data_IF_109575297145
#
_entry.id   IF_109575297145
#
_cell.length_a   1.000
_cell.length_b   1.000
_cell.length_c   1.000
_cell.angle_alpha   90.00
_cell.angle_beta   90.00
_cell.angle_gamma   90.00
#
_symmetry.space_group_name_H-M   'P 1'
#
loop_
_entity.id
_entity.type
_entity.pdbx_description
1 polymer ?
#
# COMPACT_ATOMS: atom_id res chain seq x y z
N UNK A 1 55.79 46.37 -60.23
CA UNK A 1 55.20 46.08 -60.79
C UNK A 1 53.77 47.26 -60.71
N UNK A 2 53.83 48.39 -61.92
CA UNK A 2 52.47 49.09 -62.22
C UNK A 2 51.86 49.87 -61.09
N UNK A 3 51.83 50.98 -60.49
CA UNK A 3 51.37 52.42 -61.13
C UNK A 3 49.43 52.16 -61.01
N UNK A 4 49.02 53.03 -60.16
CA UNK A 4 49.11 54.78 -60.59
C UNK A 4 47.92 55.39 -59.44
N UNK A 5 47.75 56.33 -58.95
CA UNK A 5 47.84 57.80 -59.14
C UNK A 5 47.46 58.51 -58.27
N UNK A 6 47.40 59.23 -57.09
CA UNK A 6 46.60 60.95 -57.40
C UNK A 6 45.07 60.94 -57.04
N UNK A 7 44.83 62.30 -56.31
CA UNK A 7 45.50 63.57 -55.51
C UNK A 7 44.64 63.79 -54.94
N UNK A 8 44.92 64.81 -53.66
CA UNK A 8 44.48 66.14 -53.81
C UNK A 8 42.74 66.88 -53.72
N UNK A 9 42.59 67.39 -52.33
CA UNK A 9 42.24 68.54 -51.74
C UNK A 9 40.91 68.72 -51.19
N UNK A 10 41.23 69.77 -50.14
CA UNK A 10 41.22 70.50 -49.31
C UNK A 10 40.90 71.55 -48.21
N UNK A 11 41.36 71.99 -47.11
CA UNK A 11 40.78 73.01 -46.48
C UNK A 11 39.88 72.19 -45.04
N UNK A 12 39.78 72.10 -43.97
CA UNK A 12 40.40 73.74 -43.26
C UNK A 12 39.75 73.86 -41.69
N UNK A 13 40.40 73.21 -40.66
CA UNK A 13 40.03 74.67 -39.55
C UNK A 13 40.72 73.50 -37.79
N UNK A 14 41.05 75.17 -37.05
CA UNK A 14 42.35 74.85 -36.05
C UNK A 14 41.36 74.16 -34.80
N UNK A 15 42.03 73.72 -33.90
CA UNK A 15 42.19 72.83 -32.62
C UNK A 15 40.94 73.77 -31.72
N UNK A 16 40.51 72.92 -30.63
CA UNK A 16 40.67 72.64 -29.13
C UNK A 16 40.13 71.10 -28.92
N UNK A 17 40.74 70.41 -28.46
CA UNK A 17 40.65 69.10 -27.42
C UNK A 17 39.43 69.34 -26.45
N UNK A 18 38.72 67.81 -26.93
CA UNK A 18 37.80 67.32 -26.11
C UNK A 18 38.19 66.11 -25.38
N UNK A 19 38.31 65.71 -24.63
CA UNK A 19 38.36 64.53 -23.95
C UNK A 19 37.61 63.62 -23.33
N UNK A 20 37.13 62.67 -24.31
CA UNK A 20 35.59 62.00 -23.90
C UNK A 20 35.91 60.39 -24.46
N UNK A 21 36.09 59.39 -24.33
CA UNK A 21 35.73 58.51 -23.11
C UNK A 21 35.30 56.58 -23.53
N UNK A 22 36.55 56.01 -23.35
CA UNK A 22 36.78 55.10 -23.25
C UNK A 22 35.64 54.06 -22.07
N UNK A 23 34.85 54.17 -22.04
CA UNK A 23 33.54 53.79 -20.81
C UNK A 23 32.40 53.03 -21.30
N UNK A 24 32.18 51.98 -21.40
CA UNK A 24 30.96 51.26 -21.96
C UNK A 24 31.44 50.21 -22.27
N UNK A 25 32.35 49.13 -21.72
CA UNK A 25 32.44 47.64 -21.69
C UNK A 25 32.89 46.81 -20.76
N UNK A 26 33.50 47.30 -19.66
CA UNK A 26 34.11 46.91 -18.71
C UNK A 26 33.05 46.89 -17.42
N UNK A 27 32.43 47.09 -17.20
CA UNK A 27 30.93 47.62 -16.25
C UNK A 27 30.14 46.38 -16.03
N UNK A 28 29.83 46.09 -17.42
CA UNK A 28 28.84 44.37 -17.47
C UNK A 28 29.58 43.30 -17.19
N UNK A 29 30.77 43.37 -17.03
CA UNK A 29 31.39 41.89 -16.99
C UNK A 29 31.55 41.85 -15.45
N UNK A 30 32.04 42.95 -14.77
CA UNK A 30 32.03 42.91 -13.72
C UNK A 30 30.93 43.05 -12.68
N UNK A 31 29.72 43.08 -13.10
CA UNK A 31 28.39 43.22 -13.02
C UNK A 31 27.55 41.59 -12.56
N UNK A 32 28.13 41.09 -14.29
CA UNK A 32 27.74 39.40 -14.73
C UNK A 32 28.29 38.79 -13.68
N UNK A 33 30.02 38.85 -13.38
CA UNK A 33 30.68 38.00 -12.25
C UNK A 33 30.27 38.14 -10.82
N UNK A 34 29.61 39.49 -10.24
CA UNK A 34 29.21 39.54 -9.08
C UNK A 34 27.71 38.78 -9.13
N UNK A 35 27.28 38.99 -9.58
CA UNK A 35 25.65 38.64 -9.74
C UNK A 35 25.54 37.17 -9.39
N UNK A 36 26.81 36.11 -10.48
CA UNK A 36 27.32 34.79 -10.73
C UNK A 36 27.71 34.82 -9.00
N UNK A 37 28.53 35.33 -8.41
CA UNK A 37 29.33 34.84 -7.46
C UNK A 37 28.19 35.15 -6.42
N UNK A 38 27.52 36.18 -6.15
CA UNK A 38 25.99 36.04 -5.31
C UNK A 38 25.13 34.69 -5.34
N UNK A 39 24.92 34.55 -6.85
CA UNK A 39 24.14 32.94 -6.96
C UNK A 39 24.64 32.03 -6.33
N UNK A 40 25.71 31.51 -6.72
CA UNK A 40 26.73 30.55 -5.92
C UNK A 40 26.46 30.30 -4.75
N UNK A 41 26.69 31.50 -4.39
CA UNK A 41 26.73 31.54 -2.35
C UNK A 41 25.48 31.38 -2.20
N UNK A 42 24.23 31.67 -2.49
CA UNK A 42 23.03 31.71 -2.24
C UNK A 42 22.94 30.24 -2.61
N UNK A 43 23.38 29.92 -3.55
CA UNK A 43 23.04 28.15 -3.70
C UNK A 43 23.83 27.52 -2.29
N UNK A 44 25.18 27.83 -2.24
CA UNK A 44 25.88 27.35 -0.90
C UNK A 44 25.00 27.32 0.11
N UNK A 45 24.85 28.50 0.51
CA UNK A 45 23.57 28.84 1.63
C UNK A 45 22.44 27.88 1.77
N UNK A 46 21.98 27.84 0.61
CA UNK A 46 20.69 27.23 0.26
C UNK A 46 21.25 25.53 1.08
N UNK A 47 22.22 25.06 0.24
CA UNK A 47 22.92 23.61 0.82
C UNK A 47 23.50 23.32 1.95
N UNK A 48 23.81 24.27 2.65
CA UNK A 48 24.30 24.44 4.12
C UNK A 48 22.99 24.63 4.85
N UNK A 49 21.65 25.81 4.72
CA UNK A 49 20.82 25.35 5.53
C UNK A 49 20.06 24.00 5.03
N UNK A 50 20.26 23.69 3.82
CA UNK A 50 19.08 21.90 3.57
C UNK A 50 19.74 20.89 4.41
N UNK A 51 21.56 21.05 4.75
CA UNK A 51 21.99 19.63 5.50
C UNK A 51 21.46 20.13 7.32
N UNK A 52 20.82 21.01 7.78
CA UNK A 52 20.07 21.21 9.04
C UNK A 52 18.92 19.79 9.00
N UNK A 53 19.49 19.21 9.87
CA UNK A 53 18.38 17.75 10.16
C UNK A 53 16.49 18.64 10.29
N UNK A 54 16.60 19.59 11.40
CA UNK A 54 14.93 19.87 11.43
C UNK A 54 14.63 21.02 10.47
N UNK A 55 14.87 21.61 9.31
CA UNK A 55 14.66 22.08 8.31
C UNK A 55 14.55 20.84 6.88
N UNK A 56 15.26 19.45 7.39
CA UNK A 56 14.06 18.71 6.35
C UNK A 56 13.50 17.82 6.70
N UNK A 57 13.20 17.82 8.16
CA UNK A 57 12.29 17.30 8.78
C UNK A 57 11.27 18.05 8.57
N UNK A 58 11.38 19.50 8.87
CA UNK A 58 10.31 20.72 8.40
C UNK A 58 9.49 20.88 7.06
N UNK A 59 10.87 20.88 5.81
CA UNK A 59 10.64 20.98 4.50
C UNK A 59 10.93 20.14 3.68
N UNK A 60 11.21 18.82 3.70
CA UNK A 60 11.82 17.55 2.95
C UNK A 60 10.49 17.30 1.74
N UNK A 61 9.33 17.03 2.81
CA UNK A 61 7.94 16.61 2.15
C UNK A 61 7.69 17.51 0.84
N UNK A 62 8.00 18.90 1.17
CA UNK A 62 7.32 19.66 0.15
C UNK A 62 8.12 20.02 -1.13
N UNK A 63 9.63 19.48 -1.23
CA UNK A 63 10.87 19.10 -1.93
C UNK A 63 10.68 17.57 -2.67
N UNK A 64 10.02 16.96 -2.00
CA UNK A 64 9.43 15.25 -2.71
C UNK A 64 8.32 15.61 -3.53
N UNK A 65 7.32 16.21 -3.06
CA UNK A 65 6.39 16.63 -3.49
C UNK A 65 6.32 17.80 -4.83
N UNK A 66 7.03 18.61 -4.81
CA UNK A 66 7.90 19.47 -6.24
C UNK A 66 8.39 18.29 -7.10
N UNK A 67 9.28 17.26 -6.41
CA UNK A 67 10.15 16.78 -7.65
C UNK A 67 8.99 15.67 -8.34
N UNK A 68 8.24 14.93 -7.37
CA UNK A 68 7.30 13.96 -7.74
C UNK A 68 6.30 14.75 -8.53
N UNK A 69 5.56 16.05 -8.67
CA UNK A 69 4.95 17.06 -9.32
C UNK A 69 5.88 17.06 -10.85
N UNK A 70 6.76 17.66 -10.95
CA UNK A 70 8.03 17.96 -11.96
C UNK A 70 8.15 16.58 -12.47
N UNK A 71 8.07 15.76 -11.85
CA UNK A 71 8.67 14.37 -12.77
C UNK A 71 7.27 13.99 -13.46
N UNK A 72 6.11 14.31 -12.76
CA UNK A 72 4.96 14.00 -13.22
C UNK A 72 4.64 15.07 -14.60
N UNK A 73 5.09 16.12 -14.33
CA UNK A 73 5.00 17.11 -15.69
C UNK A 73 5.78 16.36 -16.90
N UNK A 74 6.93 16.18 -16.47
CA UNK A 74 8.20 16.13 -17.89
C UNK A 74 7.81 14.54 -18.44
N UNK A 75 7.45 13.79 -17.36
CA UNK A 75 6.80 12.74 -17.62
C UNK A 75 5.58 11.41 -16.98
N UNK A 76 4.45 12.14 -17.95
CA UNK A 76 3.38 11.99 -16.68
C UNK A 76 3.11 10.28 -16.61
N UNK A 77 2.48 10.45 -15.45
CA UNK A 77 2.41 9.13 -14.97
C UNK A 77 0.94 8.11 -16.07
N UNK A 78 1.28 7.76 -16.49
CA UNK A 78 0.18 6.70 -17.34
C UNK A 78 -0.79 5.36 -16.48
N UNK A 79 -1.52 5.43 -16.68
CA UNK A 79 -2.62 4.01 -16.36
C UNK A 79 -1.63 2.93 -15.72
N UNK A 80 -1.87 2.21 -14.84
CA UNK A 80 -1.68 0.71 -14.77
C UNK A 80 -1.75 0.06 -15.67
N UNK A 81 -0.40 -0.51 -15.76
CA UNK A 81 -0.09 -1.06 -17.40
C UNK A 81 -1.48 -2.29 -17.66
N UNK A 82 -2.11 -2.55 -18.66
CA UNK A 82 -3.00 -3.40 -18.92
C UNK A 82 -1.89 -5.14 -19.18
N UNK A 83 -1.95 -6.28 -18.89
CA UNK A 83 -1.73 -7.24 -19.17
C UNK A 83 -1.31 -7.52 -20.69
N UNK A 84 0.19 -7.74 -20.85
CA UNK A 84 0.64 -8.15 -22.56
C UNK A 84 -0.01 -9.10 -23.20
N UNK A 85 -0.40 -10.35 -22.29
CA UNK A 85 -1.28 -11.79 -22.69
C UNK A 85 -2.31 -11.53 -21.68
N UNK A 86 -3.42 -11.84 -22.58
CA UNK A 86 -4.83 -12.16 -21.42
C UNK A 86 -4.66 -13.63 -21.68
N UNK A 87 -4.92 -14.15 -20.57
CA UNK A 87 -5.65 -15.76 -20.52
C UNK A 87 -6.90 -15.56 -19.99
N UNK A 88 -7.94 -16.18 -21.06
CA UNK A 88 -9.34 -16.53 -20.44
C UNK A 88 -8.87 -17.10 -19.39
N UNK A 89 -9.61 -16.18 -17.65
CA UNK A 89 -9.90 -16.81 -16.58
C UNK A 89 -10.18 -17.51 -16.67
N UNK A 90 -9.61 -19.12 -16.48
CA UNK A 90 -10.93 -20.83 -16.29
C UNK A 90 -10.41 -20.74 -14.58
N UNK A 91 -11.37 -20.63 -14.25
CA UNK A 91 -11.31 -20.83 -12.57
C UNK A 91 -12.36 -22.11 -12.95
N UNK A 92 -11.97 -23.49 -12.69
CA UNK A 92 -12.41 -24.46 -11.91
C UNK A 92 -13.97 -24.11 -11.03
N UNK A 93 -15.06 -24.43 -12.14
CA UNK A 93 -16.61 -23.79 -11.16
C UNK A 93 -16.72 -25.69 -9.98
N UNK A 94 -15.67 -25.66 -9.32
CA UNK A 94 -15.86 -26.82 -8.45
C UNK A 94 -16.72 -27.12 -7.47
N UNK A 95 -18.28 -26.98 -8.14
CA UNK A 95 -19.20 -27.73 -7.22
C UNK A 95 -18.25 -29.51 -7.09
N UNK A 96 -18.33 -29.64 -5.73
CA UNK A 96 -17.66 -31.34 -5.43
C UNK A 96 -18.52 -32.31 -6.47
N UNK A 97 -17.51 -32.37 -7.42
CA UNK A 97 -18.15 -33.79 -7.68
C UNK A 97 -18.11 -34.76 -6.99
N UNK A 98 -19.08 -35.30 -6.97
CA UNK A 98 -19.64 -36.73 -5.87
C UNK A 98 -18.75 -37.96 -6.77
N UNK A 99 -18.04 -38.08 -6.11
CA UNK A 99 -16.99 -39.35 -6.42
C UNK A 99 -18.38 -40.66 -6.84
N UNK A 100 -18.41 -41.27 -7.61
CA UNK A 100 -19.50 -42.25 -7.68
C UNK A 100 -18.82 -43.51 -7.00
N UNK A 101 -19.27 -43.70 -5.96
CA UNK A 101 -19.03 -44.85 -5.00
C UNK A 101 -20.00 -46.12 -6.03
N UNK A 102 -19.13 -46.72 -5.65
CA UNK A 102 -19.35 -48.20 -6.70
C UNK A 102 -20.56 -48.80 -5.45
N UNK A 103 -21.85 -48.95 -5.67
CA UNK A 103 -22.78 -49.35 -4.90
C UNK A 103 -22.54 -51.17 -5.46
N UNK A 104 -21.92 -52.04 -4.80
CA UNK A 104 -21.89 -53.26 -5.09
C UNK A 104 -23.15 -53.84 -3.64
N UNK A 105 -24.25 -54.57 -4.56
CA UNK A 105 -25.62 -54.82 -4.32
C UNK A 105 -25.11 -56.02 -3.45
N UNK A 106 -24.79 -56.15 -1.94
CA UNK A 106 -24.94 -56.84 -1.24
C UNK A 106 -26.74 -57.51 -0.81
N UNK A 107 -27.02 -58.69 -1.34
CA UNK A 107 -28.30 -59.28 -0.11
C UNK A 107 -28.26 -59.36 1.14
N UNK A 108 -29.33 -58.19 1.37
CA UNK A 108 -30.08 -57.81 2.81
C UNK A 108 -30.54 -59.08 3.09
N UNK A 109 -30.25 -59.56 4.17
CA UNK A 109 -31.23 -60.70 4.88
C UNK A 109 -31.42 -59.32 6.50
N UNK A 110 -32.76 -59.82 6.71
CA UNK A 110 -33.31 -58.31 7.41
C UNK A 110 -32.99 -59.22 8.72
N UNK A 111 -32.26 -58.68 9.58
CA UNK A 111 -32.73 -58.50 11.38
C UNK A 111 -33.56 -57.15 12.05
N UNK A 112 -34.42 -58.30 12.62
CA UNK A 112 -35.18 -57.84 13.73
C UNK A 112 -34.98 -56.47 14.23
N UNK A 113 -36.00 -55.44 14.42
CA UNK A 113 -36.13 -54.52 15.13
C UNK A 113 -35.58 -54.26 16.44
N UNK A 114 -34.61 -53.42 17.11
CA UNK A 114 -34.41 -52.93 18.16
C UNK A 114 -34.06 -51.67 18.32
N UNK A 115 -35.08 -51.08 18.99
CA UNK A 115 -35.59 -49.35 20.00
C UNK A 115 -34.27 -48.99 20.04
N UNK A 116 -33.15 -47.86 19.66
CA UNK A 116 -32.62 -46.59 19.87
C UNK A 116 -33.35 -45.60 19.98
N UNK A 117 -33.04 -45.00 21.16
CA UNK A 117 -33.38 -43.65 21.68
C UNK A 117 -33.09 -42.26 20.65
N UNK A 118 -33.73 -41.60 20.61
CA UNK A 118 -33.55 -40.70 19.41
C UNK A 118 -32.75 -39.20 19.98
N UNK A 119 -31.74 -39.15 19.02
CA UNK A 119 -30.57 -38.07 20.36
C UNK A 119 -31.96 -36.31 20.40
N UNK A 120 -31.35 -36.40 21.88
CA UNK A 120 -32.13 -35.67 22.30
C UNK A 120 -31.26 -34.12 21.45
N UNK A 121 -32.65 -33.14 20.95
CA UNK A 121 -32.43 -31.50 20.32
C UNK A 121 -31.29 -30.89 21.54
N UNK A 122 -30.22 -30.57 20.74
CA UNK A 122 -28.87 -29.62 21.55
C UNK A 122 -29.40 -28.38 21.39
N UNK A 123 -29.99 -28.20 22.50
CA UNK A 123 -30.14 -26.40 22.43
C UNK A 123 -29.51 -25.98 22.01
N UNK A 124 -29.37 -24.99 20.68
CA UNK A 124 -28.33 -24.11 20.49
C UNK A 124 -28.67 -22.66 20.93
N UNK A 125 -27.75 -22.12 21.27
CA UNK A 125 -27.94 -20.98 22.23
C UNK A 125 -28.62 -20.08 20.99
N UNK A 126 -29.62 -19.83 20.73
CA UNK A 126 -29.84 -18.33 20.07
C UNK A 126 -29.20 -17.26 20.26
N UNK A 127 -28.20 -16.71 19.22
CA UNK A 127 -27.13 -15.31 19.79
C UNK A 127 -27.71 -14.16 20.32
N UNK A 128 -27.77 -13.96 21.40
CA UNK A 128 -28.09 -12.12 21.81
C UNK A 128 -28.17 -11.61 20.94
N UNK A 129 -29.06 -10.94 20.41
CA UNK A 129 -28.72 -9.81 19.62
C UNK A 129 -28.08 -8.56 19.73
N UNK A 130 -27.05 -8.29 19.09
CA UNK A 130 -25.90 -7.27 18.81
C UNK A 130 -27.10 -5.72 19.58
N UNK A 131 -26.66 -4.85 20.10
CA UNK A 131 -26.92 -4.03 20.76
C UNK A 131 -27.36 -2.80 19.50
N UNK A 132 -28.51 -2.03 19.26
CA UNK A 132 -28.42 -0.83 17.97
C UNK A 132 -27.85 0.21 17.72
N UNK A 133 -26.66 0.41 18.86
CA UNK A 133 -25.78 1.45 19.01
C UNK A 133 -24.75 0.72 19.85
N UNK A 134 -23.63 1.40 19.36
CA UNK A 134 -22.47 0.90 20.86
C UNK A 134 -21.58 2.34 20.21
N UNK A 135 -21.03 2.89 21.29
CA UNK A 135 -20.00 3.78 21.41
C UNK A 135 -18.75 3.31 22.47
N UNK A 136 -17.56 3.04 22.10
CA UNK A 136 -16.76 2.64 23.31
C UNK A 136 -15.61 4.02 23.40
N UNK A 137 -15.36 3.90 24.94
CA UNK A 137 -14.47 4.84 25.31
C UNK A 137 -13.77 5.47 23.84
N UNK A 138 -13.67 6.59 23.94
CA UNK A 138 -12.63 7.62 22.78
C UNK A 138 -10.87 7.08 23.34
N UNK A 139 -10.14 7.03 22.16
CA UNK A 139 -8.74 6.83 22.69
C UNK A 139 -8.43 8.29 22.61
N UNK A 140 -6.94 8.77 23.18
CA UNK A 140 -6.64 9.72 23.00
C UNK A 140 -6.13 10.18 20.96
N UNK A 141 -6.36 10.77 20.60
CA UNK A 141 -6.36 11.39 19.25
C UNK A 141 -5.19 11.52 18.70
N UNK A 142 -4.78 10.70 17.62
CA UNK A 142 -3.15 10.45 17.55
C UNK A 142 -3.04 11.42 15.78
N UNK A 143 -2.81 12.36 15.42
CA UNK A 143 -2.54 12.94 14.31
C UNK A 143 -1.65 12.74 13.51
N UNK A 144 -1.78 12.09 12.31
CA UNK A 144 -0.63 11.12 11.84
C UNK A 144 0.22 12.53 11.47
N UNK A 145 1.40 11.56 11.63
CA UNK A 145 3.19 12.37 10.69
C UNK A 145 2.65 11.54 9.01
N UNK A 146 4.12 12.41 8.44
CA UNK A 146 4.00 11.89 7.11
C UNK A 146 3.86 10.49 6.43
N UNK A 147 3.17 10.15 6.05
CA UNK A 147 2.95 8.50 6.15
C UNK A 147 2.46 7.36 7.06
N UNK A 148 2.22 8.33 7.58
CA UNK A 148 2.50 7.79 9.10
C UNK A 148 0.75 6.91 9.40
N UNK A 149 0.14 6.87 8.83
CA UNK A 149 -1.58 6.26 8.89
C UNK A 149 -1.60 5.42 9.81
N UNK A 150 -0.77 4.23 9.18
CA UNK A 150 -0.78 2.80 10.27
C UNK A 150 -0.26 2.96 11.63
N UNK A 151 1.01 3.51 11.60
CA UNK A 151 1.66 3.41 13.02
C UNK A 151 1.03 4.70 13.75
N UNK A 152 -0.49 5.68 13.49
CA UNK A 152 -1.16 6.65 14.15
C UNK A 152 -2.52 5.99 14.45
N UNK A 153 -2.91 5.17 13.65
CA UNK A 153 -4.23 4.03 14.36
C UNK A 153 -3.51 2.85 14.87
N UNK A 154 -2.38 2.57 14.71
CA UNK A 154 -2.03 1.79 15.70
C UNK A 154 -2.07 2.09 17.19
N UNK A 155 -1.50 3.42 17.50
CA UNK A 155 -1.33 3.94 18.13
C UNK A 155 -2.14 4.14 19.03
N UNK A 156 -3.69 5.00 18.83
CA UNK A 156 -5.07 5.09 18.85
C UNK A 156 -5.61 3.70 19.58
N UNK A 157 -5.48 2.36 18.61
CA UNK A 157 -5.84 1.26 19.33
C UNK A 157 -4.94 1.53 20.65
N UNK A 158 -3.91 1.17 20.69
CA UNK A 158 -3.28 1.06 21.90
C UNK A 158 -3.72 1.73 23.14
N UNK A 159 -3.29 3.28 23.04
CA UNK A 159 -4.42 4.15 23.54
C UNK A 159 -5.27 3.95 24.14
N UNK A 160 -6.33 2.90 23.21
CA UNK A 160 -7.74 2.67 23.68
C UNK A 160 -7.35 1.97 25.22
N UNK A 161 -6.38 1.16 24.87
CA UNK A 161 -5.91 0.19 25.96
C UNK A 161 -4.99 0.42 27.03
N UNK A 162 -5.09 2.09 26.91
CA UNK A 162 -3.97 2.99 28.15
C UNK A 162 -2.15 2.66 28.11
N UNK A 163 -2.02 2.48 26.72
CA UNK A 163 -0.56 2.72 26.12
C UNK A 163 -0.29 4.55 26.50
N UNK A 164 1.02 4.60 26.43
CA UNK A 164 1.43 5.70 26.50
C UNK A 164 2.37 6.50 25.78
N UNK A 165 2.60 5.62 24.54
CA UNK A 165 3.53 5.48 24.42
C UNK A 165 3.00 6.86 22.79
N UNK A 166 4.05 7.15 21.65
CA UNK A 166 3.59 8.06 20.30
C UNK A 166 3.50 7.23 19.06
N UNK A 167 2.89 7.45 18.16
CA UNK A 167 3.27 6.84 17.05
C UNK A 167 4.68 6.84 16.59
N UNK A 168 5.23 7.60 16.74
CA UNK A 168 6.79 7.45 16.32
C UNK A 168 7.77 6.53 17.32
N UNK A 169 7.40 5.61 18.57
CA UNK A 169 7.91 4.29 18.50
C UNK A 169 7.43 3.69 17.98
N UNK A 170 6.17 3.59 17.00
CA UNK A 170 6.08 2.18 16.14
C UNK A 170 6.51 2.81 15.11
N UNK A 171 6.68 3.84 14.49
CA UNK A 171 7.06 3.91 13.28
C UNK A 171 8.69 4.07 13.33
N UNK A 172 9.43 4.00 14.27
CA UNK A 172 11.04 3.44 13.92
C UNK A 172 11.20 2.24 13.69
N UNK A 173 10.20 1.01 14.41
CA UNK A 173 10.20 -0.10 13.94
C UNK A 173 10.16 -0.25 12.21
N UNK A 174 8.78 -0.11 12.23
CA UNK A 174 8.01 -0.70 11.15
C UNK A 174 8.45 0.37 10.00
N UNK A 175 8.83 1.28 10.03
CA UNK A 175 8.93 2.62 9.26
C UNK A 175 10.48 2.68 9.39
N UNK A 176 11.50 1.92 8.78
CA UNK A 176 13.01 2.00 8.72
C UNK A 176 13.47 3.37 7.93
N UNK A 177 12.65 3.57 7.24
CA UNK A 177 12.98 4.95 6.40
C UNK A 177 11.59 5.98 6.48
N UNK A 178 12.07 7.27 6.98
CA UNK A 178 10.62 7.85 7.20
C UNK A 178 10.01 7.80 6.21
N UNK A 179 10.79 8.26 4.72
CA UNK A 179 9.99 8.35 3.23
C UNK A 179 9.02 7.06 2.82
N UNK A 180 9.17 6.15 3.81
CA UNK A 180 8.74 5.25 3.81
C UNK A 180 6.65 5.11 3.84
N UNK A 181 6.22 4.68 2.75
CA UNK A 181 4.85 4.66 2.40
C UNK A 181 4.16 4.01 2.38
N UNK A 182 4.52 2.65 2.77
CA UNK A 182 3.81 1.87 2.80
C UNK A 182 3.62 0.81 4.43
N UNK A 183 3.05 0.92 5.29
CA UNK A 183 2.73 -0.27 6.44
C UNK A 183 2.26 -1.35 5.86
N UNK A 184 2.32 -2.52 5.70
CA UNK A 184 1.64 -3.60 5.86
C UNK A 184 0.86 -4.05 7.19
N UNK A 185 0.07 -4.71 7.09
CA UNK A 185 -0.73 -5.36 8.35
C UNK A 185 0.26 -5.96 9.03
N UNK A 186 0.82 -6.98 8.53
CA UNK A 186 2.00 -7.99 9.14
C UNK A 186 3.06 -7.19 9.77
N UNK A 187 3.41 -5.57 9.58
CA UNK A 187 4.50 -4.61 10.15
C UNK A 187 3.70 -4.49 11.25
N UNK A 188 2.81 -3.75 11.21
CA UNK A 188 1.94 -3.56 12.31
C UNK A 188 1.53 -4.70 13.58
N UNK A 189 1.53 -6.30 13.05
CA UNK A 189 1.16 -6.81 13.85
C UNK A 189 2.36 -7.32 14.38
N UNK A 190 3.31 -7.88 13.90
CA UNK A 190 4.99 -7.68 14.36
C UNK A 190 5.42 -7.17 15.62
N UNK A 191 5.31 -5.75 15.59
CA UNK A 191 5.61 -4.49 16.61
C UNK A 191 4.71 -4.88 17.60
N UNK A 192 3.81 -5.15 17.44
CA UNK A 192 2.11 -5.74 18.53
C UNK A 192 3.35 -7.33 19.50
N UNK A 193 3.34 -8.23 18.86
CA UNK A 193 4.15 -9.13 19.02
C UNK A 193 5.23 -9.20 19.50
N UNK A 194 6.02 -8.32 19.22
CA UNK A 194 7.74 -8.35 19.76
C UNK A 194 7.67 -6.68 20.74
N UNK A 195 6.51 -5.71 21.16
CA UNK A 195 6.89 -4.94 22.07
C UNK A 195 5.54 -4.40 23.16
N UNK A 196 4.47 -5.44 22.42
CA UNK A 196 3.36 -5.53 23.11
C UNK A 196 2.63 -6.61 24.14
N UNK A 197 3.49 -7.02 25.15
CA UNK A 197 3.27 -8.18 25.20
C UNK A 197 1.86 -8.49 26.42
N UNK A 198 1.34 -7.47 26.75
CA UNK A 198 -0.17 -7.44 27.37
C UNK A 198 -1.35 -8.19 26.73
N UNK A 199 -0.89 -7.46 24.92
CA UNK A 199 -2.61 -7.52 24.55
C UNK A 199 -1.54 -8.69 23.12
N UNK A 200 -3.12 -9.31 22.85
CA UNK A 200 -3.38 -10.28 21.81
C UNK A 200 -3.61 -9.64 20.28
N UNK A 201 -2.61 -9.84 19.58
CA UNK A 201 -3.80 -9.20 18.13
C UNK A 201 -3.83 -10.40 17.14
N UNK A 202 -5.31 -10.23 16.18
CA UNK A 202 -5.39 -11.22 15.48
C UNK A 202 -5.51 -10.06 14.28
N UNK A 203 -5.32 -10.49 12.83
CA UNK A 203 -5.51 -10.04 11.62
C UNK A 203 -6.13 -11.15 10.70
N UNK A 204 -7.77 -10.65 9.94
CA UNK A 204 -8.07 -11.39 9.19
C UNK A 204 -8.89 -10.63 7.44
N UNK A 205 -9.16 -11.39 7.11
CA UNK A 205 -9.28 -10.98 5.25
C UNK A 205 -10.81 -11.51 5.11
N UNK A 206 -11.60 -10.64 4.36
CA UNK A 206 -12.94 -11.23 3.69
C UNK A 206 -13.88 -10.69 4.88
N UNK A 207 -14.07 -9.87 6.01
CA UNK A 207 -14.31 -9.42 6.63
C UNK A 207 -15.89 -8.78 6.33
N UNK A 208 -16.86 -8.46 7.19
CA UNK A 208 -18.15 -7.96 6.79
C UNK A 208 -18.40 -7.11 7.85
N UNK A 209 -19.72 -6.04 7.67
CA UNK A 209 -20.24 -5.27 8.29
C UNK A 209 -20.88 -5.64 10.18
N UNK A 210 -20.88 -6.77 9.96
CA UNK A 210 -21.59 -7.73 11.35
C UNK A 210 -20.50 -8.47 12.04
N UNK A 211 -20.11 -8.18 11.20
CA UNK A 211 -18.02 -9.06 11.60
C UNK A 211 -17.53 -7.34 13.14
N UNK A 212 -17.48 -6.63 12.20
CA UNK A 212 -17.42 -5.58 12.93
C UNK A 212 -18.22 -4.62 14.03
N UNK A 213 -19.41 -5.33 13.63
CA UNK A 213 -20.35 -4.35 14.56
C UNK A 213 -20.02 -5.75 15.89
N UNK A 214 -20.12 -6.76 15.34
CA UNK A 214 -19.51 -7.95 16.73
C UNK A 214 -18.64 -7.80 17.63
N UNK A 215 -17.62 -7.11 17.48
CA UNK A 215 -16.18 -6.82 18.33
C UNK A 215 -16.32 -5.42 18.69
N UNK A 216 -17.24 -4.75 18.52
CA UNK A 216 -17.19 -3.02 18.87
C UNK A 216 -18.11 -3.69 19.83
N UNK A 217 -19.39 -4.23 19.78
CA UNK A 217 -20.27 -4.68 20.60
C UNK A 217 -19.63 -5.43 22.06
N UNK A 218 -18.16 -6.45 21.64
CA UNK A 218 -17.69 -6.81 22.16
C UNK A 218 -16.71 -6.45 23.18
N UNK A 219 -16.69 -5.09 23.09
CA UNK A 219 -15.56 -3.75 23.88
C UNK A 219 -14.33 -3.72 22.91
N UNK A 220 -14.18 -4.16 22.00
CA UNK A 220 -12.99 -4.36 21.03
C UNK A 220 -12.88 -3.38 19.81
N UNK A 221 -12.34 -2.17 19.67
CA UNK A 221 -12.20 -1.88 18.69
C UNK A 221 -11.47 -2.42 17.52
N UNK A 222 -11.79 -1.52 16.37
CA UNK A 222 -11.06 -2.74 14.96
C UNK A 222 -10.64 -1.46 14.33
N UNK A 223 -9.25 -1.83 14.09
CA UNK A 223 -8.49 -1.36 12.71
C UNK A 223 -8.66 -1.74 11.86
N UNK A 224 -8.81 -1.31 10.53
CA UNK A 224 -9.18 -1.83 9.45
C UNK A 224 -8.03 -0.42 8.08
N UNK A 225 -7.84 -1.47 7.26
CA UNK A 225 -7.52 -0.82 5.95
C UNK A 225 -8.35 -0.95 4.69
N UNK A 226 -8.58 0.96 4.59
CA UNK A 226 -9.05 0.87 3.28
C UNK A 226 -9.21 2.06 2.66
N UNK A 227 -9.50 2.42 1.28
CA UNK A 227 -9.35 3.88 0.72
C UNK A 227 -9.53 4.64 0.82
N UNK A 228 -9.08 5.90 0.61
CA UNK A 228 -9.37 7.26 1.13
C UNK A 228 -9.09 8.02 -0.44
N UNK A 229 -9.71 8.90 -0.23
CA UNK A 229 -9.21 10.34 -1.57
C UNK A 229 -8.03 11.22 -0.75
N UNK A 230 -7.16 11.33 -1.69
CA UNK A 230 -6.68 12.55 -1.15
C UNK A 230 -6.91 13.56 -1.50
N UNK A 231 -6.93 14.69 -0.73
CA UNK A 231 -7.23 15.74 -1.29
C UNK A 231 -6.50 16.73 -2.37
N UNK A 232 -5.37 16.73 -2.30
CA UNK A 232 -4.66 17.09 -2.74
C UNK A 232 -3.55 16.28 -4.19
N UNK A 233 -3.18 16.74 -5.18
CA UNK A 233 -3.04 15.83 -6.53
C UNK A 233 -1.38 16.16 -6.36
N UNK A 234 -0.68 15.02 -6.67
CA UNK A 234 1.04 14.92 -6.06
C UNK A 234 1.80 14.81 -8.03
N UNK A 235 0.56 14.66 -8.95
CA UNK A 235 1.27 14.84 -10.23
C UNK A 235 -0.15 15.22 -11.11
N UNK A 236 0.60 15.70 -12.63
CA UNK A 236 -0.55 15.58 -13.36
C UNK A 236 -1.70 14.81 -13.76
N UNK A 237 -2.87 14.64 -13.57
CA UNK A 237 -3.42 13.19 -13.34
C UNK A 237 -3.78 12.29 -12.27
N UNK A 238 -3.35 12.79 -11.64
CA UNK A 238 -3.34 12.06 -10.17
C UNK A 238 -4.64 11.66 -10.11
N UNK A 239 -4.96 10.54 -9.87
CA UNK A 239 -6.28 10.00 -9.10
C UNK A 239 -6.60 9.81 -7.61
N UNK A 240 -5.88 10.34 -6.86
CA UNK A 240 -6.01 11.28 -5.26
C UNK A 240 -6.16 9.40 -4.64
N UNK A 241 -6.15 8.28 -5.12
CA UNK A 241 -6.39 7.01 -4.43
C UNK A 241 -5.12 6.71 -4.00
N UNK A 242 -5.45 6.12 -2.73
CA UNK A 242 -4.55 6.17 -1.46
C UNK A 242 -5.07 5.05 -0.29
N UNK A 243 -4.34 4.07 0.00
CA UNK A 243 -4.38 3.56 1.36
C UNK A 243 -4.31 3.87 2.70
N UNK A 244 -5.31 3.71 3.35
CA UNK A 244 -5.41 4.46 4.90
C UNK A 244 -6.20 3.53 5.64
N UNK A 245 -5.63 3.51 7.25
CA UNK A 245 -6.14 2.78 8.49
C UNK A 245 -7.47 3.72 8.73
N UNK A 246 -8.18 3.28 9.29
CA UNK A 246 -9.42 3.54 10.18
C UNK A 246 -9.09 3.01 11.53
N UNK A 247 -9.92 3.39 12.81
CA UNK A 247 -9.46 2.97 13.98
C UNK A 247 -11.60 2.85 13.86
N UNK A 248 -12.37 2.35 14.13
CA UNK A 248 -13.64 1.52 14.83
C UNK A 248 -14.00 1.74 15.61
N UNK A 249 -14.26 2.62 16.03
CA UNK A 249 -14.75 2.64 18.07
C UNK A 249 -16.64 2.66 18.41
N UNK A 250 -17.07 2.28 16.96
CA UNK A 250 -18.58 2.40 17.34
C UNK A 250 -19.02 2.16 16.03
N UNK A 251 -20.61 1.95 16.28
CA UNK A 251 -21.77 2.07 15.25
C UNK A 251 -23.08 2.37 15.70
N UNK A 252 -23.52 2.84 14.80
CA UNK A 252 -25.30 2.63 14.74
C UNK A 252 -26.08 2.22 13.67
N UNK A 253 -26.49 1.77 14.38
CA UNK A 253 -27.86 0.58 13.13
C UNK A 253 -28.97 1.50 12.58
N UNK A 254 -29.16 2.55 12.91
CA UNK A 254 -30.38 3.31 12.79
C UNK A 254 -30.17 4.18 11.89
N UNK A 255 -28.86 5.07 11.43
CA UNK A 255 -27.96 5.86 11.22
C UNK A 255 -27.10 4.78 9.92
N UNK A 256 -27.36 3.40 9.95
CA UNK A 256 -25.91 2.74 9.00
C UNK A 256 -25.13 2.99 9.53
N UNK A 257 -24.14 3.54 10.21
CA UNK A 257 -22.59 4.26 10.47
C UNK A 257 -22.07 3.22 11.50
N UNK A 258 -20.65 3.40 11.21
CA UNK A 258 -19.42 3.36 11.84
C UNK A 258 -19.23 4.58 12.49
N UNK A 259 -18.77 4.38 14.07
CA UNK A 259 -17.67 5.78 14.21
C UNK A 259 -16.23 5.56 14.48
N UNK A 260 -15.86 6.08 13.40
CA UNK A 260 -14.15 6.03 13.21
C UNK A 260 -13.62 6.96 13.96
N UNK A 261 -11.89 6.61 14.74
CA UNK A 261 -11.02 7.50 14.72
C UNK A 261 -10.01 7.33 13.22
N UNK A 262 -10.02 8.73 12.70
CA UNK A 262 -9.01 8.74 11.35
C UNK A 262 -8.02 10.08 11.22
N UNK A 263 -6.82 8.79 11.52
CA UNK A 263 -5.32 9.80 12.03
C UNK A 263 -5.17 11.19 10.86
N UNK A 264 -5.91 10.99 10.06
CA UNK A 264 -5.18 12.00 8.89
C UNK A 264 -6.82 13.45 8.69
N UNK A 265 -8.16 12.76 8.73
CA UNK A 265 -9.14 13.83 8.66
C UNK A 265 -9.46 14.48 10.32
N UNK A 266 -9.97 13.57 10.87
CA UNK A 266 -10.71 13.85 12.03
C UNK A 266 -10.95 12.78 12.90
N UNK A 267 -10.88 12.91 14.61
CA UNK A 267 -11.63 11.80 15.42
C UNK A 267 -13.07 11.85 15.15
N UNK A 268 -13.83 10.50 15.58
CA UNK A 268 -15.27 10.30 15.33
C UNK A 268 -16.06 10.76 13.98
N UNK A 269 -14.87 10.74 13.15
CA UNK A 269 -15.73 10.59 11.62
C UNK A 269 -16.98 9.35 11.40
N UNK A 270 -17.79 10.35 10.93
CA UNK A 270 -19.42 8.90 10.85
C UNK A 270 -19.06 8.73 9.40
N UNK A 271 -18.62 7.01 9.34
CA UNK A 271 -18.75 6.45 7.67
C UNK A 271 -19.77 5.65 7.45
N UNK A 272 -20.79 5.93 6.58
CA UNK A 272 -21.82 4.32 6.01
C UNK A 272 -21.36 3.32 6.05
N UNK A 273 -22.12 2.42 6.46
CA UNK A 273 -21.81 0.87 6.34
C UNK A 273 -21.34 0.60 4.82
N UNK A 274 -22.18 1.35 4.07
CA UNK A 274 -21.84 1.00 2.76
C UNK A 274 -20.73 1.54 1.84
N UNK A 275 -20.43 2.85 2.20
CA UNK A 275 -19.31 3.52 1.90
C UNK A 275 -18.18 2.82 2.19
N UNK A 276 -17.97 2.34 3.77
CA UNK A 276 -17.04 1.71 4.27
C UNK A 276 -17.04 0.37 3.38
N UNK A 277 -17.95 -0.33 3.44
CA UNK A 277 -17.73 -1.79 3.06
C UNK A 277 -17.12 -1.65 1.14
N UNK A 278 -17.26 -0.60 0.82
CA UNK A 278 -16.83 -0.65 -1.01
C UNK A 278 -15.71 0.13 -0.97
N UNK A 279 -15.38 0.76 -0.03
CA UNK A 279 -13.34 1.43 0.41
C UNK A 279 -12.66 0.10 0.99
N UNK A 280 -13.29 -0.29 1.50
CA UNK A 280 -12.68 -1.75 2.48
C UNK A 280 -12.45 -2.72 1.57
N UNK A 281 -13.34 -3.27 0.59
CA UNK A 281 -12.82 -4.12 0.18
C UNK A 281 -11.90 -3.81 -1.23
N UNK A 282 -11.21 -2.92 -1.54
CA UNK A 282 -9.85 -2.64 -2.15
C UNK A 282 -8.39 -2.95 -1.44
N UNK A 283 -8.52 -3.67 -0.23
CA UNK A 283 -7.61 -4.18 0.73
C UNK A 283 -8.17 -5.56 1.06
N UNK A 284 -8.93 -6.28 0.62
CA UNK A 284 -9.72 -7.62 0.58
C UNK A 284 -10.15 -7.97 1.81
N UNK A 285 -11.24 -6.80 2.82
CA UNK A 285 -11.98 -6.03 4.10
C UNK A 285 -10.97 -7.04 5.35
N UNK A 286 -9.58 -6.40 5.05
CA UNK A 286 -8.50 -6.82 6.26
C UNK A 286 -8.77 -5.80 7.71
N UNK A 287 -8.76 -6.52 8.53
CA UNK A 287 -9.30 -6.12 9.66
C UNK A 287 -8.45 -6.95 11.01
N UNK A 288 -8.15 -5.51 12.01
CA UNK A 288 -7.40 -6.07 13.05
C UNK A 288 -7.99 -5.68 14.40
N UNK A 289 -7.68 -6.86 14.65
CA UNK A 289 -8.41 -6.59 16.23
C UNK A 289 -7.05 -6.90 17.27
N UNK A 290 -6.97 -5.72 18.51
CA UNK A 290 -5.83 -6.14 19.87
C UNK A 290 -7.15 -6.26 20.91
N UNK A 291 -6.98 -7.08 21.62
CA UNK A 291 -7.60 -7.94 23.03
C UNK A 291 -6.67 -7.81 24.10
N UNK A 292 -7.17 -7.91 25.60
CA UNK A 292 -6.46 -8.83 26.38
C UNK A 292 -6.45 -10.12 26.59
N UNK A 293 -5.78 -11.00 26.73
CA UNK A 293 -5.81 -12.38 27.09
C UNK A 293 -6.91 -13.12 27.31
N UNK A 294 -8.24 -12.15 28.13
CA UNK A 294 -9.16 -12.52 28.75
C UNK A 294 -10.26 -12.53 27.39
N UNK A 295 -10.18 -12.08 26.92
CA UNK A 295 -11.48 -11.33 25.18
C UNK A 295 -10.77 -12.92 24.58
N UNK A 296 -9.68 -13.55 24.73
CA UNK A 296 -9.98 -14.49 23.64
C UNK A 296 -10.81 -15.40 23.51
N UNK A 297 -11.40 -16.48 24.19
CA UNK A 297 -12.82 -17.06 24.05
C UNK A 297 -13.57 -16.34 22.98
N UNK A 298 -13.82 -15.03 23.62
CA UNK A 298 -14.78 -13.81 22.61
C UNK A 298 -14.58 -13.65 21.47
N UNK A 299 -13.08 -13.68 21.03
CA UNK A 299 -12.65 -13.41 20.13
C UNK A 299 -13.25 -14.56 19.08
N UNK A 300 -12.64 -15.64 19.47
CA UNK A 300 -12.77 -17.00 18.75
C UNK A 300 -14.22 -17.49 18.44
N UNK A 301 -15.11 -16.85 19.45
CA UNK A 301 -16.45 -17.19 19.28
C UNK A 301 -17.01 -16.44 18.11
N UNK A 302 -16.63 -14.63 18.04
CA UNK A 302 -16.84 -13.77 17.32
C UNK A 302 -16.32 -14.34 15.91
N UNK A 303 -15.23 -14.88 15.56
CA UNK A 303 -14.42 -15.26 14.52
C UNK A 303 -14.84 -16.59 13.75
N UNK A 304 -15.69 -17.42 14.84
CA UNK A 304 -15.68 -18.71 14.23
C UNK A 304 -14.93 -19.39 13.62
N UNK A 305 -15.30 -19.58 12.72
CA UNK A 305 -14.33 -21.13 11.43
C UNK A 305 -13.50 -20.53 11.09
N UNK A 306 -13.07 -18.94 10.98
CA UNK A 306 -12.48 -17.43 10.70
C UNK A 306 -11.36 -17.46 11.85
N UNK A 307 -11.04 -18.71 12.83
CA UNK A 307 -10.22 -18.45 13.85
C UNK A 307 -9.13 -18.87 12.99
N UNK A 308 -9.82 -20.02 11.99
CA UNK A 308 -8.45 -20.93 12.01
C UNK A 308 -8.21 -19.99 10.53
N UNK A 309 -6.32 -19.60 10.16
CA UNK A 309 -6.03 -18.69 8.97
C UNK A 309 -6.93 -19.38 7.69
N UNK A 310 -6.34 -20.49 7.39
CA UNK A 310 -6.54 -21.11 5.64
C UNK A 310 -8.52 -21.27 5.74
N UNK A 311 -9.08 -21.58 7.08
CA UNK A 311 -10.09 -21.57 7.31
C UNK A 311 -10.57 -19.81 6.47
N UNK A 312 -10.26 -19.17 7.23
CA UNK A 312 -10.39 -17.38 7.03
C UNK A 312 -10.11 -17.13 5.52
N UNK A 313 -8.98 -18.03 4.98
CA UNK A 313 -8.88 -17.44 3.36
C UNK A 313 -9.14 -17.96 2.73
N UNK A 314 -9.72 -19.23 3.06
CA UNK A 314 -10.68 -19.70 1.87
C UNK A 314 -12.49 -19.25 1.84
N UNK A 315 -12.55 -18.67 3.13
CA UNK A 315 -13.82 -18.11 3.17
C UNK A 315 -13.66 -16.58 2.68
N UNK A 316 -12.94 -16.25 2.38
CA UNK A 316 -12.45 -15.01 1.66
C UNK A 316 -12.16 -15.06 -0.30
N UNK A 317 -11.71 -16.35 -0.16
CA UNK A 317 -11.49 -16.68 -1.65
C UNK A 317 -12.63 -16.51 -2.41
N UNK A 318 -13.55 -17.75 -1.62
CA UNK A 318 -15.17 -18.06 -1.93
C UNK A 318 -15.69 -16.68 -2.27
N UNK A 319 -15.61 -15.74 -1.11
CA UNK A 319 -16.42 -14.24 -1.44
C UNK A 319 -16.08 -13.61 -2.52
N UNK A 320 -14.50 -13.62 -2.61
CA UNK A 320 -13.93 -12.77 -4.04
C UNK A 320 -14.05 -13.08 -5.02
N UNK A 321 -14.58 -14.79 -5.42
CA UNK A 321 -14.92 -14.99 -6.42
C UNK A 321 -16.55 -15.54 -7.00
N UNK A 322 -17.52 -14.55 -5.86
CA UNK A 322 -18.96 -14.56 -5.68
C UNK A 322 -18.76 -13.12 -6.34
N UNK A 323 -17.79 -12.40 -5.76
CA UNK A 323 -18.20 -10.93 -6.28
C UNK A 323 -17.71 -10.88 -7.98
N UNK A 324 -16.64 -11.72 -8.16
CA UNK A 324 -16.71 -11.51 -9.43
C UNK A 324 -17.61 -12.12 -10.47
N UNK A 325 -18.12 -13.01 -10.03
CA UNK A 325 -19.48 -13.13 -10.60
C UNK A 325 -20.92 -12.59 -10.59
N UNK A 326 -20.83 -11.51 -9.72
CA UNK A 326 -22.09 -10.80 -9.58
C UNK A 326 -21.44 -9.34 -10.45
N UNK A 327 -20.50 -9.32 -10.59
CA UNK A 327 -20.03 -8.21 -10.87
C UNK A 327 -18.47 -8.04 -11.77
N UNK A 328 -18.40 -8.59 -12.71
CA UNK A 328 -17.40 -9.11 -13.42
C UNK A 328 -16.55 -8.13 -13.82
N UNK A 329 -17.08 -6.86 -13.79
CA UNK A 329 -16.36 -5.43 -14.12
C UNK A 329 -15.99 -4.81 -12.62
N UNK A 330 -15.95 -5.54 -11.42
CA UNK A 330 -15.18 -4.93 -10.40
C UNK A 330 -14.25 -5.41 -10.10
N UNK A 331 -13.04 -4.46 -10.52
CA UNK A 331 -11.52 -4.47 -10.55
C UNK A 331 -11.22 -5.02 -9.13
N UNK A 332 -11.38 -4.69 -8.05
CA UNK A 332 -11.32 -4.79 -6.72
C UNK A 332 -11.56 -6.87 -6.38
N UNK A 333 -12.92 -6.92 -7.13
CA UNK A 333 -13.03 -8.27 -6.72
C UNK A 333 -11.89 -9.41 -7.39
N UNK A 334 -11.71 -9.32 -8.42
CA UNK A 334 -10.82 -9.18 -9.05
C UNK A 334 -9.04 -9.73 -8.51
N UNK A 335 -9.22 -8.47 -7.81
CA UNK A 335 -7.57 -8.68 -7.34
C UNK A 335 -7.75 -9.38 -5.82
N UNK A 336 -8.89 -9.36 -5.33
CA UNK A 336 -9.11 -9.60 -4.01
C UNK A 336 -8.71 -11.25 -4.06
N UNK A 337 -9.55 -11.49 -5.29
CA UNK A 337 -9.32 -13.60 -6.07
C UNK A 337 -7.96 -13.62 -6.11
N UNK A 338 -7.01 -12.99 -6.95
CA UNK A 338 -5.80 -13.00 -6.91
C UNK A 338 -4.61 -12.73 -5.54
N UNK A 339 -5.21 -12.67 -4.79
CA UNK A 339 -4.72 -12.12 -3.73
C UNK A 339 -4.69 -13.21 -2.60
N UNK A 340 -6.14 -13.85 -2.48
CA UNK A 340 -6.28 -15.22 -1.98
C UNK A 340 -5.71 -16.24 -2.56
N UNK A 341 -5.44 -16.18 -4.17
CA UNK A 341 -5.22 -17.22 -4.10
C UNK A 341 -3.32 -17.19 -4.05
N UNK A 342 -2.96 -16.02 -4.55
CA UNK A 342 -1.62 -16.41 -3.59
C UNK A 342 -1.52 -16.62 -2.62
N UNK A 343 -2.23 -16.93 -1.73
CA UNK A 343 -2.24 -17.30 0.04
C UNK A 343 -2.04 -19.32 -0.36
N UNK A 344 -2.72 -19.62 -0.86
CA UNK A 344 -2.55 -20.69 -1.68
C UNK A 344 -1.53 -21.43 -2.26
N UNK A 345 -0.66 -20.88 -2.67
CA UNK A 345 0.25 -21.15 -3.99
C UNK A 345 -0.19 -20.81 -5.08
N UNK A 346 -1.36 -20.76 -5.59
CA UNK A 346 -2.52 -21.38 -6.69
C UNK A 346 -1.49 -19.82 -8.01
N UNK A 347 -0.75 -19.77 -8.30
CA UNK A 347 -0.53 -18.83 -8.78
C UNK A 347 -0.49 -18.49 -9.96
N UNK A 348 -0.95 -19.25 -10.88
CA UNK A 348 -1.20 -19.54 -12.30
C UNK A 348 -3.05 -18.71 -12.46
N UNK A 349 -3.82 -19.41 -11.71
CA UNK A 349 -4.53 -18.57 -11.66
C UNK A 349 -5.31 -17.45 -10.75
N UNK A 350 -4.34 -17.02 -9.77
CA UNK A 350 -3.80 -15.79 -9.39
C UNK A 350 -3.17 -14.91 -10.40
N UNK A 351 -2.45 -15.24 -10.97
CA UNK A 351 -1.80 -14.26 -12.36
C UNK A 351 -3.10 -13.95 -13.41
N UNK A 352 -4.15 -15.26 -13.75
CA UNK A 352 -4.97 -14.58 -14.50
C UNK A 352 -6.26 -14.02 -13.71
N UNK A 353 -6.66 -14.33 -12.27
CA UNK A 353 -7.81 -12.69 -11.87
C UNK A 353 -6.70 -11.88 -11.45
N UNK A 354 -5.55 -11.17 -11.43
CA UNK A 354 -4.38 -9.81 -11.56
C UNK A 354 -4.94 -9.55 -13.20
N UNK A 355 -4.41 -10.15 -14.13
CA UNK A 355 -4.09 -9.61 -15.10
C UNK A 355 -5.92 -9.52 -16.13
N UNK A 356 -6.91 -10.01 -15.31
CA UNK A 356 -8.24 -9.32 -15.68
C UNK A 356 -8.80 -8.08 -14.73
N UNK A 357 -8.35 -7.90 -13.07
CA UNK A 357 -8.49 -6.50 -12.15
C UNK A 357 -7.83 -5.44 -13.51
N UNK A 358 -6.25 -5.76 -14.15
CA UNK A 358 -5.65 -4.94 -14.75
C UNK A 358 -6.07 -4.01 -15.91
N UNK A 359 -7.02 -5.39 -16.39
CA UNK A 359 -8.10 -5.00 -18.02
C UNK A 359 -8.62 -3.73 -17.43
N UNK A 360 -9.59 -4.31 -16.02
CA UNK A 360 -10.98 -3.61 -16.14
C UNK A 360 -9.95 -2.01 -15.50
N UNK A 361 -9.13 -2.52 -14.53
CA UNK A 361 -8.50 -0.83 -14.72
C UNK A 361 -8.52 -1.01 -12.94
N UNK A 362 -6.54 -0.41 -12.43
CA UNK A 362 -6.49 0.25 -11.22
C UNK A 362 -6.34 0.71 -10.89
N UNK A 363 -6.64 1.82 -9.63
CA UNK A 363 -5.79 2.52 -9.38
C UNK A 363 -4.00 2.75 -9.82
N UNK A 364 -3.50 3.85 -9.45
CA UNK A 364 -2.30 4.34 -9.83
C UNK A 364 -1.22 3.91 -8.85
N UNK A 365 -1.81 3.92 -7.36
CA UNK A 365 -0.98 3.67 -6.48
C UNK A 365 -1.22 2.18 -6.33
N UNK A 366 -1.73 1.38 -6.40
CA UNK A 366 -2.32 0.16 -6.18
C UNK A 366 -1.63 -1.00 -5.56
N UNK A 367 -0.13 -0.72 -6.72
CA UNK A 367 1.16 -1.67 -6.48
C UNK A 367 2.17 -0.61 -5.15
N UNK A 368 1.66 -0.04 -4.56
CA UNK A 368 2.44 0.83 -3.18
C UNK A 368 1.80 0.19 -2.11
N UNK A 369 0.76 -0.72 -2.04
CA UNK A 369 -0.06 -1.29 -0.69
C UNK A 369 -0.18 -2.78 -1.05
N UNK A 370 0.01 -3.04 -2.13
CA UNK A 370 -0.12 -4.56 -2.79
C UNK A 370 0.78 -5.33 -3.39
N UNK A 371 1.46 -6.03 -3.28
CA UNK A 371 2.65 -6.91 -4.57
C UNK A 371 2.07 -8.25 -4.44
N UNK A 372 0.97 -8.84 -4.21
CA UNK A 372 0.67 -9.93 -4.69
C UNK A 372 1.02 -10.45 -6.20
N UNK A 373 0.47 -9.45 -6.86
CA UNK A 373 1.05 -9.77 -8.08
C UNK A 373 2.59 -10.00 -8.97
N UNK A 374 3.02 -9.39 -8.02
CA UNK A 374 4.81 -9.40 -8.52
C UNK A 374 5.00 -11.20 -8.04
N UNK A 375 4.36 -11.75 -7.42
CA UNK A 375 4.66 -13.03 -6.81
C UNK A 375 3.87 -13.95 -7.56
N UNK A 376 2.78 -13.55 -8.17
CA UNK A 376 2.19 -14.62 -9.00
C UNK A 376 2.98 -14.50 -9.92
N UNK A 377 3.19 -13.47 -10.67
CA UNK A 377 3.63 -13.51 -12.12
C UNK A 377 5.46 -13.94 -12.17
N UNK A 378 5.89 -13.98 -11.05
CA UNK A 378 7.04 -14.86 -10.80
C UNK A 378 6.83 -16.29 -10.89
N UNK A 379 6.21 -16.70 -9.94
CA UNK A 379 5.63 -18.44 -9.79
C UNK A 379 5.31 -18.71 -11.09
N UNK A 380 4.36 -17.96 -11.76
CA UNK A 380 3.61 -18.16 -13.37
C UNK A 380 4.58 -17.74 -14.83
N UNK A 381 6.50 -17.54 -14.14
CA UNK A 381 6.86 -17.55 -15.20
C UNK A 381 6.75 -16.20 -16.21
N UNK A 382 5.53 -14.99 -15.94
CA UNK A 382 5.53 -14.31 -16.62
C UNK A 382 6.12 -12.90 -16.36
N UNK A 383 8.01 -13.35 -16.31
CA UNK A 383 8.59 -12.39 -16.31
C UNK A 383 8.07 -11.03 -17.12
N UNK A 384 8.06 -10.92 -18.04
CA UNK A 384 7.49 -10.12 -18.88
C UNK A 384 6.52 -9.08 -18.30
N UNK A 385 5.36 -9.38 -17.45
CA UNK A 385 4.47 -8.76 -17.00
C UNK A 385 5.22 -8.27 -15.58
N UNK A 386 6.16 -9.40 -15.05
CA UNK A 386 6.54 -8.53 -13.69
C UNK A 386 8.05 -7.66 -13.92
N UNK A 387 8.57 -7.58 -14.89
CA UNK A 387 9.39 -6.08 -15.52
C UNK A 387 8.42 -4.93 -15.35
N UNK A 388 7.68 -5.44 -16.28
CA UNK A 388 6.77 -4.14 -16.45
C UNK A 388 5.87 -3.71 -15.26
N UNK A 389 5.53 -4.51 -14.30
CA UNK A 389 4.86 -4.14 -13.10
C UNK A 389 5.99 -3.40 -12.80
N UNK A 390 7.35 -4.39 -12.14
CA UNK A 390 8.25 -3.52 -11.09
C UNK A 390 8.54 -2.32 -11.55
N UNK A 391 8.63 -2.18 -13.05
CA UNK A 391 8.83 -0.68 -13.50
C UNK A 391 8.12 0.34 -13.14
N UNK A 392 6.52 -0.06 -13.71
CA UNK A 392 5.79 1.01 -13.14
C UNK A 392 5.58 1.19 -11.95
N UNK A 393 5.60 0.04 -10.89
CA UNK A 393 6.06 0.18 -9.51
C UNK A 393 6.85 1.58 -9.07
N UNK A 394 8.08 1.28 -9.40
CA UNK A 394 8.89 2.02 -9.16
C UNK A 394 9.12 3.37 -10.02
N UNK A 395 8.05 3.52 -10.73
CA UNK A 395 8.21 4.70 -11.31
C UNK A 395 6.87 5.81 -10.10
N UNK A 396 5.96 5.36 -9.80
CA UNK A 396 5.43 5.66 -8.70
C UNK A 396 5.81 5.78 -7.22
N UNK A 397 6.51 4.77 -6.88
CA UNK A 397 6.99 4.45 -5.63
C UNK A 397 8.84 4.40 -5.69
N UNK A 398 9.38 5.31 -5.69
CA UNK A 398 10.99 5.00 -6.45
C UNK A 398 11.63 4.45 -5.00
N UNK A 399 11.17 4.31 -3.88
CA UNK A 399 11.65 4.18 -2.90
C UNK A 399 11.32 2.77 -2.34
N UNK A 400 10.17 1.92 -3.17
CA UNK A 400 9.60 0.43 -2.68
C UNK A 400 10.71 -0.57 -2.77
N UNK A 401 10.90 -1.08 -1.60
CA UNK A 401 11.69 -2.05 -1.56
C UNK A 401 11.41 -3.28 -2.02
N UNK A 402 10.00 -3.56 -2.10
CA UNK A 402 9.21 -4.46 -2.20
C UNK A 402 9.00 -4.51 -3.86
N UNK A 403 9.24 -3.73 -4.43
CA UNK A 403 9.30 -3.25 -6.46
C UNK A 403 10.44 -3.83 -6.44
N UNK A 404 11.45 -3.13 -5.73
CA UNK A 404 13.39 -3.39 -6.11
C UNK A 404 13.10 -4.94 -5.36
N UNK A 405 13.03 -5.68 -4.78
CA UNK A 405 13.02 -6.86 -4.47
C UNK A 405 12.58 -7.81 -5.92
N UNK A 406 11.34 -7.45 -5.67
CA UNK A 406 10.59 -8.52 -6.82
C UNK A 406 11.22 -7.94 -8.31
N UNK A 407 11.70 -6.62 -8.53
CA UNK A 407 12.07 -6.51 -10.36
C UNK A 407 13.74 -7.41 -10.40
N UNK A 408 14.44 -7.65 -8.92
CA UNK A 408 15.51 -8.36 -8.75
C UNK A 408 15.31 -9.67 -8.93
N UNK A 409 13.99 -10.39 -8.44
CA UNK A 409 14.32 -11.86 -9.04
C UNK A 409 13.65 -11.63 -10.21
N UNK A 410 13.14 -11.06 -11.09
CA UNK A 410 12.65 -10.86 -12.02
C UNK A 410 14.06 -10.93 -13.91
N UNK A 411 14.45 -9.93 -12.85
CA UNK A 411 16.06 -9.90 -13.31
C UNK A 411 16.94 -11.43 -13.36
N UNK A 412 17.00 -12.38 -12.30
CA UNK A 412 17.85 -13.10 -11.88
C UNK A 412 17.28 -13.99 -12.47
N UNK A 413 15.61 -14.07 -13.10
CA UNK A 413 15.18 -15.29 -14.36
C UNK A 413 15.62 -15.22 -15.47
N UNK A 414 15.62 -13.95 -15.95
CA UNK A 414 16.59 -13.69 -17.20
C UNK A 414 17.73 -13.67 -17.22
N UNK A 415 18.69 -14.37 -16.05
CA UNK A 415 19.85 -14.53 -16.17
C UNK A 415 20.76 -13.21 -15.61
N UNK A 416 20.13 -12.34 -15.34
CA UNK A 416 20.85 -10.86 -15.57
C UNK A 416 21.39 -10.92 -13.75
N UNK A 417 21.95 -11.64 -13.48
CA UNK A 417 22.56 -11.62 -11.76
C UNK A 417 23.19 -10.84 -11.55
N UNK A 418 23.64 -9.90 -12.13
CA UNK A 418 24.73 -8.82 -11.74
C UNK A 418 23.84 -7.61 -11.34
N UNK A 419 22.60 -7.31 -12.84
CA UNK A 419 21.60 -6.33 -12.13
C UNK A 419 20.67 -6.76 -11.36
N UNK A 420 20.61 -7.81 -10.76
CA UNK A 420 19.34 -8.67 -9.98
C UNK A 420 19.71 -8.16 -8.87
N UNK A 421 21.72 -8.74 -8.03
CA UNK A 421 22.52 -8.29 -7.29
C UNK A 421 21.84 -6.63 -6.66
N UNK A 422 22.38 -5.98 -7.77
CA UNK A 422 22.53 -4.63 -7.87
C UNK A 422 20.92 -4.15 -7.24
N UNK A 423 19.74 -5.06 -7.33
CA UNK A 423 18.18 -4.32 -7.49
C UNK A 423 18.35 -4.89 -5.50
N UNK A 424 18.48 -6.07 -5.42
CA UNK A 424 18.42 -6.26 -4.09
C UNK A 424 19.00 -5.21 -2.89
N UNK A 425 20.65 -5.00 -3.36
CA UNK A 425 21.29 -4.47 -2.85
C UNK A 425 20.72 -2.56 -2.54
N UNK A 426 19.86 -2.44 -3.42
CA UNK A 426 19.03 -1.18 -3.07
C UNK A 426 18.01 -1.55 -2.28
N UNK A 427 16.86 -2.47 -2.16
CA UNK A 427 16.04 -2.89 -1.41
C UNK A 427 16.08 -2.73 -0.23
N UNK A 428 17.49 -2.84 0.10
CA UNK A 428 18.06 -3.30 1.49
C UNK A 428 18.66 -1.76 1.93
N UNK A 429 19.14 -1.08 0.99
CA UNK A 429 19.47 0.30 1.30
C UNK A 429 18.21 1.07 1.93
N UNK A 430 16.98 0.72 0.99
CA UNK A 430 15.56 1.72 1.07
C UNK A 430 14.90 1.14 2.66
N UNK A 431 15.85 -0.26 3.20
CA UNK A 431 14.54 -1.08 4.42
C UNK A 431 16.07 -1.85 4.82
N UNK A 432 16.64 -0.99 5.60
CA UNK A 432 18.14 -1.47 6.28
C UNK A 432 17.40 -3.21 7.52
N UNK A 433 17.99 -4.08 6.91
CA UNK A 433 17.31 -4.88 8.09
C UNK A 433 16.28 -6.18 7.09
N UNK A 434 16.32 -5.76 5.59
CA UNK A 434 15.29 -6.67 5.50
C UNK A 434 15.55 -7.75 4.79
N UNK A 435 14.96 -8.97 5.46
CA UNK A 435 15.18 -10.21 5.61
C UNK A 435 15.10 -10.55 4.31
N UNK A 436 14.01 -10.62 3.47
CA UNK A 436 13.78 -11.08 2.31
C UNK A 436 14.94 -10.61 0.98
N UNK A 437 15.43 -9.50 1.17
CA UNK A 437 16.73 -8.50 0.38
C UNK A 437 17.90 -9.27 0.65
N UNK A 438 18.15 -9.79 1.85
CA UNK A 438 19.35 -10.44 2.54
C UNK A 438 19.41 -11.67 2.04
N UNK A 439 18.07 -12.29 1.92
CA UNK A 439 18.27 -13.87 1.93
C UNK A 439 18.23 -13.80 0.08
N UNK A 440 17.83 -12.72 -0.79
CA UNK A 440 17.49 -13.20 -2.28
C UNK A 440 19.70 -12.42 -2.49
N UNK A 441 20.03 -11.65 -1.65
CA UNK A 441 21.82 -11.20 -1.61
C UNK A 441 22.64 -12.66 -1.56
N UNK A 442 22.12 -13.36 -0.54
CA UNK A 442 22.96 -14.42 -0.26
C UNK A 442 22.57 -15.62 -1.42
N UNK A 443 21.20 -15.86 -1.77
CA UNK A 443 21.12 -16.72 -2.45
C UNK A 443 22.07 -16.74 -4.50
N UNK A 444 21.75 -15.11 -4.76
CA UNK A 444 22.10 -15.37 -5.84
C UNK A 444 24.44 -14.77 -6.06
N UNK A 445 24.65 -14.28 -4.85
CA UNK A 445 26.25 -14.74 -4.58
C UNK A 445 26.36 -15.98 -4.43
N UNK A 446 26.01 -17.22 -3.96
CA UNK A 446 26.03 -18.86 -3.77
C UNK A 446 25.48 -19.60 -4.82
N UNK A 447 24.54 -19.16 -6.12
CA UNK A 447 24.38 -19.89 -7.13
C UNK A 447 24.27 -19.21 -8.34
#
# INVERSE_FOLDING_TARGET
MSICLTAFYHNGSEIPKEKSGTICCMSKKKTLLTGFAIFTGLIILAVIVWNIPGIQERYGWRLDFARAYVRGVINPVKPLPTPRVVYAASFPTGTPQSTPVLTQEVDVLTPTSSSSPAPTPTITPTPTPLPPQVLLPEPEYVKQDINNCGPATLAMALKFYGWKGAQEDIAKEVKPMRDDRNVNVEELAQYVLHNVGWLRLQYRVGGNIDRLRQFIAAGIPVMIEETFMMEESYWPNDDRWAGHYLLLTGYDDEQKIFIAQDSFVSPNLRVGYSDLDKNWQSFNRVYIVLYYPEQEDTVKAILGEDWDLDKNRMNALKQAQHETQQEPSNAFAWFNLGTNLVYFDRYHEAAQAYDQARKIGLPQRMLRYQFGPFMAYFHDFRIDELMALTEYALKITPNSEEAMLWRGWGLYRLGKREEAYKMFLKALGEHPGYADAQYAIQYVTQN
#
